data_IF_983847839921
#
_entry.id   IF_983847839921
#
_cell.length_a   1.000
_cell.length_b   1.000
_cell.length_c   1.000
_cell.angle_alpha   90.00
_cell.angle_beta   90.00
_cell.angle_gamma   90.00
#
_symmetry.space_group_name_H-M   'P 1'
#
loop_
_entity.id
_entity.type
_entity.pdbx_description
1 polymer ?
#
# COMPACT_ATOMS: atom_id res chain seq x y z
N UNK A 1 -10.17 13.70 -7.37
CA UNK A 1 -11.09 13.93 -7.51
C UNK A 1 -11.93 12.84 -6.26
N UNK A 2 -13.23 13.48 -5.96
CA UNK A 2 -13.96 12.67 -4.94
C UNK A 2 -14.99 12.00 -5.52
N UNK A 3 -15.02 11.05 -5.35
CA UNK A 3 -16.79 9.68 -5.96
C UNK A 3 -17.41 10.02 -4.94
N UNK A 4 -18.59 9.68 -4.67
CA UNK A 4 -19.90 9.97 -4.07
C UNK A 4 -21.14 8.74 -4.30
N UNK A 5 -21.54 8.04 -3.95
CA UNK A 5 -22.55 6.98 -3.43
C UNK A 5 -23.05 6.75 -4.59
N UNK A 6 -23.77 8.12 -5.44
CA UNK A 6 -24.15 7.99 -6.28
C UNK A 6 -23.35 8.23 -7.66
N UNK A 7 -22.06 8.33 -7.89
CA UNK A 7 -21.05 7.26 -8.91
C UNK A 7 -20.32 6.35 -8.49
N UNK A 8 -20.44 5.53 -7.14
CA UNK A 8 -19.82 4.44 -7.14
C UNK A 8 -21.01 3.59 -7.59
N UNK A 9 -20.86 2.27 -7.78
CA UNK A 9 -21.23 1.16 -8.42
C UNK A 9 -21.14 0.12 -7.71
N UNK A 10 -19.81 0.10 -6.75
CA UNK A 10 -19.72 -0.93 -5.96
C UNK A 10 -18.07 -0.67 -5.45
N UNK A 11 -17.82 -1.45 -3.89
CA UNK A 11 -16.70 -1.11 -3.89
C UNK A 11 -16.05 -2.47 -2.97
N UNK A 12 -14.84 -2.63 -3.33
CA UNK A 12 -14.25 -4.51 -2.71
C UNK A 12 -13.01 -4.28 -1.93
N UNK A 13 -12.75 -4.35 -0.87
CA UNK A 13 -11.68 -4.04 0.13
C UNK A 13 -11.40 -5.67 0.84
N UNK A 14 -10.10 -6.10 0.74
CA UNK A 14 -9.48 -7.34 1.25
C UNK A 14 -8.43 -6.78 2.23
N UNK A 15 -8.41 -7.05 3.63
CA UNK A 15 -6.76 -6.98 4.35
C UNK A 15 -6.66 -8.43 5.06
N UNK A 16 -5.72 -9.12 4.59
CA UNK A 16 -5.00 -10.05 4.79
C UNK A 16 -3.79 -10.19 5.66
N UNK A 17 -3.22 -10.52 6.97
CA UNK A 17 -2.18 -10.02 7.19
C UNK A 17 -1.91 -11.28 8.04
N UNK A 18 -0.60 -12.52 8.14
CA UNK A 18 -0.17 -13.68 8.49
C UNK A 18 0.44 -13.03 10.14
N UNK A 19 0.17 -13.40 11.07
CA UNK A 19 0.56 -12.90 12.12
C UNK A 19 2.49 -13.27 12.70
N UNK A 20 2.81 -14.41 11.78
CA UNK A 20 3.96 -14.97 12.02
C UNK A 20 4.66 -14.21 10.20
N UNK A 21 4.32 -13.79 9.41
CA UNK A 21 4.64 -13.31 8.42
C UNK A 21 5.34 -13.90 7.30
N UNK A 22 4.69 -15.72 7.31
CA UNK A 22 5.22 -16.79 6.36
C UNK A 22 4.42 -16.17 5.00
N UNK A 23 3.25 -15.33 5.02
CA UNK A 23 2.56 -14.66 3.78
C UNK A 23 2.98 -13.28 3.47
N UNK A 24 2.52 -12.56 2.52
CA UNK A 24 3.30 -11.36 2.44
C UNK A 24 1.81 -10.94 3.14
N UNK A 25 1.45 -9.87 3.90
CA UNK A 25 0.38 -9.19 3.91
C UNK A 25 -0.47 -8.40 2.60
N UNK A 26 -1.54 -8.73 2.45
CA UNK A 26 -2.01 -8.56 1.06
C UNK A 26 -3.63 -7.61 1.53
N UNK A 27 -3.29 -6.23 1.10
CA UNK A 27 -4.39 -5.17 1.51
C UNK A 27 -4.55 -4.96 0.04
N UNK A 28 -5.70 -5.24 -0.28
CA UNK A 28 -6.48 -4.69 -1.87
C UNK A 28 -7.65 -3.78 -1.79
N UNK A 29 -7.93 -3.30 -2.71
CA UNK A 29 -9.08 -2.64 -2.79
C UNK A 29 -9.69 -2.84 -4.49
N UNK A 30 -10.60 -2.76 -4.94
CA UNK A 30 -11.16 -2.26 -6.20
C UNK A 30 -12.78 -1.66 -5.80
N UNK A 31 -12.42 -0.88 -6.74
CA UNK A 31 -14.09 0.44 -7.21
C UNK A 31 -14.25 0.40 -8.53
N UNK A 32 -15.65 0.25 -8.77
CA UNK A 32 -16.32 0.67 -9.95
C UNK A 32 -17.11 1.87 -10.29
N UNK A 33 -16.60 2.96 -10.63
CA UNK A 33 -17.46 4.28 -11.20
C UNK A 33 -18.33 4.13 -12.59
N UNK A 34 -19.67 4.78 -12.48
CA UNK A 34 -19.76 5.69 -13.63
C UNK A 34 -18.98 6.67 -14.21
N UNK A 35 -19.06 6.55 -15.56
CA UNK A 35 -18.04 6.81 -16.44
C UNK A 35 -19.07 7.14 -18.05
N UNK A 36 -20.03 7.91 -17.84
CA UNK A 36 -20.95 8.00 -19.03
C UNK A 36 -20.31 9.18 -19.61
N UNK A 37 -19.14 10.10 -19.25
CA UNK A 37 -18.26 10.78 -20.02
C UNK A 37 -17.37 10.29 -20.62
N UNK A 38 -17.15 9.26 -20.72
CA UNK A 38 -15.47 8.41 -20.82
C UNK A 38 -14.21 8.99 -20.43
N UNK A 39 -14.30 9.91 -19.34
CA UNK A 39 -13.19 10.43 -18.73
C UNK A 39 -12.17 9.56 -18.69
N UNK A 40 -12.13 8.06 -18.45
CA UNK A 40 -11.02 6.72 -18.21
C UNK A 40 -11.01 6.11 -19.18
N UNK A 41 -11.42 6.57 -20.43
CA UNK A 41 -11.05 5.92 -21.61
C UNK A 41 -9.92 6.17 -22.47
N UNK A 42 -8.77 5.17 -22.30
CA UNK A 42 -7.53 5.77 -23.48
C UNK A 42 -7.62 6.78 -24.07
N UNK A 43 -9.41 6.20 -25.37
CA UNK A 43 -9.00 6.70 -26.34
C UNK A 43 -9.88 8.10 -26.39
N UNK A 44 -10.49 8.56 -25.26
CA UNK A 44 -10.91 10.08 -25.02
C UNK A 44 -9.77 10.85 -24.82
N UNK A 45 -9.50 11.81 -25.85
CA UNK A 45 -8.29 12.83 -25.92
C UNK A 45 -8.79 13.73 -24.72
N UNK A 46 -9.96 14.34 -24.41
CA UNK A 46 -10.36 15.08 -23.78
C UNK A 46 -10.90 14.76 -22.27
N UNK A 47 -10.26 13.20 -21.98
CA UNK A 47 -10.72 12.61 -20.74
C UNK A 47 -8.90 12.96 -19.67
N UNK A 48 -9.31 12.35 -18.84
CA UNK A 48 -8.03 12.11 -17.12
C UNK A 48 -7.50 11.04 -17.46
N UNK A 49 -8.03 10.38 -18.09
CA UNK A 49 -6.97 8.74 -17.80
C UNK A 49 -5.67 9.09 -18.37
N UNK A 50 -4.98 10.11 -19.02
CA UNK A 50 -3.86 10.19 -18.94
C UNK A 50 -3.07 10.93 -17.52
N UNK A 51 -3.70 11.13 -16.84
CA UNK A 51 -3.26 11.88 -15.76
C UNK A 51 -3.36 10.84 -14.46
N UNK A 52 -3.86 9.76 -14.55
CA UNK A 52 -4.05 8.79 -13.62
C UNK A 52 -2.50 7.61 -13.91
N UNK A 53 -2.08 7.30 -12.77
CA UNK A 53 -1.10 6.34 -12.93
C UNK A 53 -0.68 6.05 -12.33
N UNK A 54 0.00 4.26 -12.13
CA UNK A 54 0.23 3.49 -11.42
C UNK A 54 1.15 4.42 -9.86
N UNK A 55 0.23 3.98 -8.91
CA UNK A 55 0.97 4.05 -7.59
C UNK A 55 0.31 6.19 -7.64
N UNK A 56 -0.57 6.21 -8.05
CA UNK A 56 -1.53 7.35 -7.39
C UNK A 56 -2.34 6.88 -6.41
N UNK A 57 -2.26 7.61 -5.15
CA UNK A 57 -2.96 7.71 -3.86
C UNK A 57 -4.53 7.48 -4.28
N UNK A 58 -5.44 6.79 -3.58
CA UNK A 58 -6.29 6.38 -3.24
C UNK A 58 -6.70 6.38 -1.92
N UNK A 59 -8.08 7.33 -1.82
CA UNK A 59 -8.40 6.55 0.24
C UNK A 59 -9.81 6.63 -0.27
N UNK A 60 -10.44 5.71 0.21
CA UNK A 60 -11.59 5.48 0.87
C UNK A 60 -12.34 5.20 2.12
N UNK A 61 -13.53 5.91 2.23
CA UNK A 61 -14.06 6.06 3.44
C UNK A 61 -15.40 5.51 3.34
N UNK A 62 -16.07 5.42 4.21
CA UNK A 62 -17.25 4.93 4.72
C UNK A 62 -17.79 5.74 5.84
N UNK A 63 -18.88 6.47 5.68
CA UNK A 63 -20.12 7.20 6.29
C UNK A 63 -21.04 6.44 6.63
N UNK A 64 -21.45 6.25 7.87
CA UNK A 64 -22.93 5.53 8.31
C UNK A 64 -23.90 7.21 8.54
N UNK A 65 -25.17 6.90 8.30
CA UNK A 65 -26.23 8.05 8.55
C UNK A 65 -26.35 7.92 9.94
N UNK A 66 -26.80 8.62 11.31
CA UNK A 66 -27.31 8.88 12.29
C UNK A 66 -28.43 8.91 12.00
N UNK A 67 -29.57 8.36 13.03
CA UNK A 67 -30.84 8.70 12.97
C UNK A 67 -31.44 10.22 12.79
N UNK A 68 -30.29 10.86 13.55
CA UNK A 68 -30.63 12.31 13.25
C UNK A 68 -30.32 13.32 11.99
N UNK A 69 -29.75 12.73 10.79
CA UNK A 69 -29.50 12.92 9.73
C UNK A 69 -28.14 13.37 9.87
N UNK A 70 -27.18 13.19 10.91
CA UNK A 70 -25.91 13.10 10.40
C UNK A 70 -24.92 12.58 10.19
N UNK A 71 -23.72 12.32 8.55
CA UNK A 71 -23.33 11.11 8.63
C UNK A 71 -21.80 11.49 9.79
N UNK A 72 -21.63 9.79 10.31
CA UNK A 72 -20.23 9.73 11.14
C UNK A 72 -19.33 8.84 10.29
N UNK A 73 -18.13 9.85 9.86
CA UNK A 73 -17.15 9.11 8.89
C UNK A 73 -16.28 8.51 9.82
N UNK A 74 -16.07 6.85 9.51
CA UNK A 74 -14.68 5.85 9.62
C UNK A 74 -13.74 6.79 8.82
N UNK A 75 -12.26 6.26 9.52
CA UNK A 75 -10.92 6.84 9.32
C UNK A 75 -10.84 6.49 7.69
N UNK A 76 -10.06 7.06 6.88
CA UNK A 76 -10.39 6.64 5.43
C UNK A 76 -9.13 6.03 5.38
N UNK A 77 -9.37 4.57 4.40
CA UNK A 77 -8.33 3.67 4.15
C UNK A 77 -7.80 4.32 2.68
N UNK A 78 -6.11 3.85 3.11
CA UNK A 78 -5.26 4.55 2.10
C UNK A 78 -4.57 3.35 1.29
N UNK A 79 -4.66 3.29 -0.08
CA UNK A 79 -4.47 2.51 -1.31
C UNK A 79 -3.16 3.63 -2.26
N UNK A 80 -2.54 2.62 -3.14
CA UNK A 80 -2.13 3.37 -3.91
C UNK A 80 -2.83 2.21 -5.24
N UNK A 81 -2.49 3.02 -6.57
CA UNK A 81 -3.06 2.49 -7.95
C UNK A 81 -2.28 1.52 -8.14
N UNK A 82 -2.83 -0.21 -8.69
CA UNK A 82 -1.73 -0.79 -9.54
C UNK A 82 -1.35 -0.85 -10.55
N UNK A 83 -2.80 0.17 -11.47
CA UNK A 83 -2.47 -0.26 -12.88
C UNK A 83 -3.38 1.30 -12.97
N UNK A 84 -3.44 1.95 -14.23
CA UNK A 84 -4.39 2.82 -15.21
C UNK A 84 -5.64 2.08 -14.57
N UNK A 85 -7.02 2.79 -14.47
CA UNK A 85 -8.57 2.17 -14.27
C UNK A 85 -8.34 1.46 -15.87
N UNK A 86 -9.37 0.60 -15.80
CA UNK A 86 -9.93 0.09 -16.96
C UNK A 86 -11.38 0.86 -17.69
N UNK A 87 -11.32 0.99 -18.60
CA UNK A 87 -12.84 1.34 -19.03
C UNK A 87 -13.77 0.70 -19.86
N UNK A 88 -14.49 0.27 -19.59
CA UNK A 88 -15.69 -0.73 -19.91
C UNK A 88 -17.30 0.13 -20.41
N UNK A 89 -17.79 0.00 -21.33
CA UNK A 89 -19.02 0.71 -21.65
C UNK A 89 -18.69 2.08 -20.84
N UNK A 90 -19.87 2.24 -19.93
CA UNK A 90 -20.25 4.11 -19.13
C UNK A 90 -19.80 3.52 -17.64
N UNK A 91 -18.40 2.65 -17.64
CA UNK A 91 -17.81 2.61 -16.25
C UNK A 91 -16.35 2.62 -16.54
N UNK A 92 -15.80 2.83 -15.21
CA UNK A 92 -14.17 2.71 -14.51
C UNK A 92 -14.32 2.03 -13.70
N UNK A 93 -13.12 1.23 -14.25
CA UNK A 93 -12.94 -0.26 -12.76
C UNK A 93 -11.09 0.40 -12.08
N UNK A 94 -11.44 0.34 -10.87
CA UNK A 94 -10.11 0.97 -10.53
C UNK A 94 -9.62 -0.21 -9.56
N UNK A 95 -8.17 -0.64 -9.18
CA UNK A 95 -8.06 -1.69 -8.71
C UNK A 95 -6.42 -1.04 -8.08
N UNK A 96 -6.16 -1.08 -6.48
CA UNK A 96 -5.14 -1.10 -6.11
C UNK A 96 -4.82 -1.97 -4.92
N UNK A 97 -3.44 -1.75 -4.01
CA UNK A 97 -3.08 -2.32 -2.89
C UNK A 97 -2.48 -1.22 -2.09
N UNK A 98 -2.52 -2.30 -0.62
CA UNK A 98 -2.04 -1.07 0.49
C UNK A 98 -0.51 -0.88 0.02
N UNK A 99 -0.02 -0.38 0.88
CA UNK A 99 1.74 0.38 0.62
C UNK A 99 2.70 -0.52 0.44
N UNK A 100 2.55 -1.48 1.39
CA UNK A 100 3.38 -2.84 1.46
C UNK A 100 3.36 -3.36 0.00
N UNK A 101 1.96 -3.92 -0.44
CA UNK A 101 1.81 -4.34 -1.88
C UNK A 101 2.85 -3.93 -3.33
N UNK A 102 2.31 -2.23 -2.61
CA UNK A 102 3.67 -1.35 -4.01
C UNK A 102 4.69 -1.33 -3.81
N UNK A 103 5.45 -1.89 -2.88
CA UNK A 103 6.90 -2.36 -3.24
C UNK A 103 7.33 -3.08 -3.59
N UNK A 104 6.59 -3.45 -5.09
CA UNK A 104 7.21 -4.25 -5.58
C UNK A 104 8.46 -4.16 -7.05
N UNK A 105 9.67 -3.02 -6.40
CA UNK A 105 10.87 -2.91 -7.00
C UNK A 105 11.50 -3.95 -6.66
N UNK A 106 12.64 -4.00 -7.16
CA UNK A 106 14.12 -5.17 -7.14
C UNK A 106 15.07 -4.66 -5.88
N UNK A 107 15.01 -5.31 -4.62
CA UNK A 107 16.34 -5.00 -3.76
C UNK A 107 17.50 -5.29 -4.61
N UNK A 108 18.66 -5.55 -4.90
CA UNK A 108 20.46 -6.30 -4.91
C UNK A 108 20.96 -5.43 -4.06
N UNK A 109 21.12 -4.77 -3.42
CA UNK A 109 21.98 -3.48 -2.68
C UNK A 109 22.29 -4.54 -1.40
N UNK A 110 21.75 -5.82 -0.89
CA UNK A 110 22.19 -6.45 0.04
C UNK A 110 24.05 -7.23 0.11
N UNK A 111 24.53 -6.70 1.06
CA UNK A 111 25.55 -7.60 1.31
C UNK A 111 25.79 -8.37 2.28
N UNK A 112 27.14 -9.38 2.05
CA UNK A 112 27.95 -10.21 3.23
C UNK A 112 28.29 -9.26 4.24
N UNK A 113 27.94 -9.45 5.60
CA UNK A 113 28.88 -8.94 6.85
C UNK A 113 27.73 -9.21 7.98
N UNK A 114 27.85 -8.81 9.33
CA UNK A 114 27.10 -8.86 10.68
C UNK A 114 26.28 -7.82 10.45
N UNK A 115 25.40 -7.52 9.90
CA UNK A 115 24.29 -6.74 9.88
C UNK A 115 22.95 -7.09 10.89
N UNK A 116 22.34 -6.14 11.49
CA UNK A 116 21.19 -5.86 12.14
C UNK A 116 19.99 -5.83 11.69
N UNK A 117 18.92 -6.55 12.13
CA UNK A 117 17.75 -6.95 11.26
C UNK A 117 16.91 -5.05 10.84
N UNK A 118 17.33 -4.47 12.10
CA UNK A 118 16.92 -2.75 11.78
C UNK A 118 17.45 -2.27 10.87
N UNK A 119 18.92 -2.15 10.55
CA UNK A 119 19.24 -1.23 9.38
C UNK A 119 19.15 -2.31 8.19
N UNK A 120 18.72 -3.71 8.69
CA UNK A 120 18.82 -4.47 6.92
C UNK A 120 17.24 -3.89 6.37
N UNK A 121 16.28 -4.00 7.36
CA UNK A 121 14.70 -3.35 6.85
C UNK A 121 14.90 -1.96 6.91
N UNK A 122 15.40 -0.83 7.63
CA UNK A 122 15.58 0.49 7.08
C UNK A 122 16.14 0.33 5.50
N UNK A 123 17.05 0.20 5.78
CA UNK A 123 18.10 -0.41 3.59
C UNK A 123 17.01 -0.75 2.71
N UNK A 124 16.20 -1.53 3.18
CA UNK A 124 15.23 -2.03 2.16
C UNK A 124 14.50 -0.76 1.92
N UNK A 125 13.36 -0.39 3.08
CA UNK A 125 12.24 0.92 2.89
C UNK A 125 12.91 2.17 2.58
N UNK A 126 14.08 2.73 2.49
CA UNK A 126 14.75 4.01 2.09
C UNK A 126 15.23 3.43 0.30
N UNK A 127 15.13 2.43 0.18
CA UNK A 127 15.83 1.67 -1.27
C UNK A 127 14.39 1.29 -2.22
N UNK A 128 13.27 1.06 -1.40
CA UNK A 128 12.16 1.24 -1.80
C UNK A 128 11.59 2.59 -2.33
N UNK A 129 12.18 3.58 -2.10
CA UNK A 129 12.08 5.22 -2.17
C UNK A 129 11.47 5.65 -1.14
N UNK A 130 11.22 4.94 -0.17
CA UNK A 130 10.13 5.47 1.23
C UNK A 130 11.15 6.63 1.67
N UNK A 131 10.75 7.53 2.19
CA UNK A 131 11.82 8.68 2.95
C UNK A 131 10.88 8.97 4.24
N UNK A 132 11.90 9.59 4.94
CA UNK A 132 11.71 9.96 6.40
C UNK A 132 11.18 11.12 5.86
N UNK A 133 9.55 11.55 6.62
CA UNK A 133 8.79 13.09 6.37
C UNK A 133 9.91 14.29 6.70
N UNK A 134 10.13 15.15 6.35
CA UNK A 134 10.49 16.40 7.30
C UNK A 134 9.73 16.62 8.54
N UNK A 135 8.25 16.22 8.05
CA UNK A 135 7.52 16.83 8.89
C UNK A 135 6.92 16.36 10.09
N UNK A 136 7.95 14.86 10.38
CA UNK A 136 8.15 14.02 11.71
C UNK A 136 7.13 12.84 11.71
N UNK A 137 6.32 12.25 10.44
CA UNK A 137 5.98 11.08 10.05
C UNK A 137 6.57 10.28 9.53
N UNK A 138 7.35 9.66 10.17
CA UNK A 138 7.81 8.37 9.05
C UNK A 138 7.28 7.26 9.15
N UNK A 139 7.35 6.56 7.79
CA UNK A 139 6.57 6.14 6.64
C UNK A 139 6.41 4.43 7.27
N UNK A 140 7.02 4.04 8.41
CA UNK A 140 7.60 3.05 8.72
C UNK A 140 8.09 3.26 10.31
N UNK A 141 7.42 1.59 10.81
CA UNK A 141 7.96 1.81 12.45
C UNK A 141 8.45 0.42 12.47
N UNK A 142 9.62 0.13 12.94
CA UNK A 142 10.73 -0.82 12.99
C UNK A 142 10.78 -0.86 14.46
N UNK A 143 10.61 -2.19 15.45
CA UNK A 143 10.98 -2.78 16.61
C UNK A 143 12.39 -2.18 16.63
N UNK A 144 12.91 -1.71 17.87
CA UNK A 144 13.87 -1.52 18.21
C UNK A 144 14.91 -2.59 19.03
N UNK A 145 14.19 -3.58 19.12
CA UNK A 145 14.78 -5.20 19.97
C UNK A 145 15.41 -5.42 18.78
N UNK A 146 15.14 -5.25 17.01
CA UNK A 146 15.71 -5.89 16.17
C UNK A 146 17.25 -5.45 15.62
N UNK A 147 17.48 -4.12 16.46
CA UNK A 147 18.93 -3.54 16.46
C UNK A 147 20.19 -4.81 17.57
N UNK A 148 19.11 -5.01 18.04
CA UNK A 148 20.56 -6.38 19.03
C UNK A 148 20.16 -7.73 18.39
N UNK A 149 19.53 -7.85 17.34
CA UNK A 149 19.40 -9.05 16.22
C UNK A 149 20.38 -9.06 15.22
N UNK A 150 21.57 -10.05 15.05
CA UNK A 150 22.64 -9.81 14.18
C UNK A 150 22.31 -11.11 13.12
N UNK A 151 22.54 -11.02 11.89
CA UNK A 151 22.79 -12.13 11.05
C UNK A 151 23.56 -11.27 10.35
N UNK A 152 24.76 -12.60 9.43
CA UNK A 152 25.90 -12.61 8.61
C UNK A 152 24.95 -13.09 6.86
N UNK A 153 24.07 -13.18 7.34
CA UNK A 153 23.57 -13.84 5.70
C UNK A 153 23.09 -12.39 4.77
N UNK A 154 23.19 -12.52 3.52
CA UNK A 154 23.06 -11.30 2.52
C UNK A 154 21.06 -11.72 2.05
N UNK A 155 20.21 -10.49 2.05
CA UNK A 155 19.06 -10.83 1.55
C UNK A 155 19.12 -11.45 0.12
N UNK A 156 18.03 -12.32 -0.45
CA UNK A 156 18.19 -12.58 -1.77
C UNK A 156 17.75 -11.38 -2.68
N UNK A 157 18.35 -11.31 -3.63
CA UNK A 157 17.67 -10.41 -4.94
C UNK A 157 16.26 -10.78 -5.24
N UNK A 158 15.29 -10.03 -4.70
CA UNK A 158 14.09 -10.00 -5.23
C UNK A 158 13.04 -9.04 -4.86
N UNK A 159 11.79 -8.88 -4.81
CA UNK A 159 11.04 -7.59 -4.64
C UNK A 159 11.53 -6.59 -3.10
N UNK A 160 11.35 -5.72 -2.91
CA UNK A 160 11.11 -5.15 -1.55
C UNK A 160 10.58 -5.86 -0.78
N UNK A 161 9.48 -5.82 -0.68
CA UNK A 161 7.94 -6.39 -0.39
C UNK A 161 8.54 -7.85 0.50
N UNK A 162 9.41 -8.65 -0.80
CA UNK A 162 9.57 -10.00 -0.19
C UNK A 162 10.79 -10.13 0.63
N UNK A 163 11.95 -9.08 0.95
CA UNK A 163 12.74 -8.87 1.92
C UNK A 163 12.19 -8.43 2.71
N UNK A 164 11.42 -7.52 3.35
CA UNK A 164 10.62 -7.11 4.24
C UNK A 164 10.30 -8.35 4.84
N UNK A 165 9.63 -9.39 4.18
CA UNK A 165 8.68 -10.37 4.57
C UNK A 165 9.62 -11.46 5.33
N UNK A 166 10.96 -11.42 4.53
CA UNK A 166 11.81 -12.47 5.18
C UNK A 166 12.75 -11.71 6.39
N UNK A 167 12.73 -10.78 6.52
CA UNK A 167 13.04 -9.94 7.68
C UNK A 167 12.62 -10.56 9.01
N UNK A 168 11.04 -10.18 8.61
CA UNK A 168 9.92 -10.39 9.47
C UNK A 168 10.06 -11.57 9.85
N UNK A 169 9.77 -12.65 9.10
CA UNK A 169 9.79 -13.69 9.27
C UNK A 169 10.79 -14.33 10.05
N UNK A 170 12.44 -14.08 10.36
CA UNK A 170 13.28 -14.50 10.59
C UNK A 170 13.73 -13.97 11.93
N UNK A 171 12.79 -12.52 12.23
CA UNK A 171 12.84 -11.96 13.74
C UNK A 171 11.27 -12.60 14.34
N UNK A 172 10.47 -13.10 13.42
CA UNK A 172 9.05 -13.66 14.41
C UNK A 172 8.63 -12.34 14.96
N UNK A 173 8.43 -11.54 13.57
CA UNK A 173 8.22 -10.39 14.00
C UNK A 173 6.50 -10.43 12.72
N UNK A 174 5.66 -9.63 13.04
CA UNK A 174 4.67 -9.40 12.08
C UNK A 174 4.88 -7.78 10.96
N UNK A 175 4.54 -8.17 10.18
CA UNK A 175 4.42 -7.18 8.87
C UNK A 175 3.30 -6.59 8.39
N UNK A 176 2.90 -5.51 8.64
CA UNK A 176 1.44 -5.08 8.42
C UNK A 176 1.68 -3.57 8.02
N UNK A 177 0.58 -2.68 7.59
CA UNK A 177 0.08 -1.75 7.59
C UNK A 177 -0.73 -1.27 8.02
N UNK A 178 -0.75 -0.12 9.02
CA UNK A 178 -1.53 0.21 9.40
C UNK A 178 -2.75 1.52 9.04
N UNK A 179 -3.80 1.46 9.49
CA UNK A 179 -4.66 2.74 8.82
C UNK A 179 -4.07 4.45 8.69
N UNK A 180 -2.66 4.55 9.18
CA UNK A 180 -2.16 5.98 8.35
C UNK A 180 -1.17 5.42 7.45
N UNK A 181 -1.07 4.51 6.92
CA UNK A 181 -0.29 3.77 5.78
C UNK A 181 0.94 3.98 6.43
N UNK A 182 1.45 3.41 7.49
CA UNK A 182 2.51 3.33 8.16
C UNK A 182 2.81 1.89 8.15
N UNK A 183 4.29 1.70 7.18
CA UNK A 183 4.67 0.01 7.51
C UNK A 183 5.06 -0.09 9.11
N UNK A 184 4.79 -1.19 9.27
CA UNK A 184 5.24 -1.88 10.93
C UNK A 184 5.50 -3.37 10.58
N UNK A 185 7.26 -3.56 11.34
CA UNK A 185 7.61 -4.43 11.76
C UNK A 185 7.63 -4.82 12.94
N UNK A 186 6.83 -5.60 14.10
CA UNK A 186 7.15 -5.83 15.31
C UNK A 186 6.80 -7.39 15.84
#
# INVERSE_FOLDING_TARGET
KVFTNENIISTRQSHDVDPLSRRLPQETMQFVILDYEHNYDPDNPSGIYQYVDKNSPVSIQFGYELPNGKVEWLKPDKYVLNSKPKASKNQATFSGTGLIGSLSGTFYKSKLGSKNFYDMAEEVLLDAGLTLSEQGTNPWVIDESLKQMFTTAALPIGTHMNCLQLIAHACRCRLFTDDDNIIHIK
#
